data_IF_230480267595
#
_entry.id   IF_230480267595
#
_cell.length_a   1.000
_cell.length_b   1.000
_cell.length_c   1.000
_cell.angle_alpha   90.00
_cell.angle_beta   90.00
_cell.angle_gamma   90.00
#
_symmetry.space_group_name_H-M   'P 1'
#
loop_
_entity.id
_entity.type
_entity.pdbx_description
1 polymer ?
#
# COMPACT_ATOMS: atom_id res chain seq x y z
N UNK A 1 2.13 13.03 6.41
CA UNK A 1 1.89 11.54 5.35
C UNK A 1 2.18 10.40 6.85
N UNK A 2 0.66 9.54 5.54
CA UNK A 2 0.25 8.45 5.90
C UNK A 2 1.16 7.08 5.65
N UNK A 3 1.47 6.11 5.78
CA UNK A 3 2.31 5.39 5.41
C UNK A 3 1.62 3.70 5.81
N UNK A 4 1.02 2.60 5.23
CA UNK A 4 -0.01 1.76 5.63
C UNK A 4 0.91 0.57 5.02
N UNK A 5 0.08 -0.64 5.88
CA UNK A 5 0.68 -2.15 5.01
C UNK A 5 -0.58 -2.24 5.26
N UNK A 6 -0.68 -3.62 4.37
CA UNK A 6 -2.30 -3.96 4.56
C UNK A 6 -1.55 -5.80 4.01
N UNK A 7 -2.18 -7.06 4.78
CA UNK A 7 -2.03 -7.93 4.35
C UNK A 7 -3.61 -8.94 3.56
N UNK A 8 -3.68 -9.15 2.64
CA UNK A 8 -5.01 -9.56 2.32
C UNK A 8 -4.89 -11.21 1.51
N UNK A 9 -6.08 -11.46 1.79
CA UNK A 9 -5.63 -13.13 1.33
C UNK A 9 -7.46 -12.69 -0.04
N UNK A 10 -7.10 -12.97 -1.01
CA UNK A 10 -8.36 -13.19 -2.22
C UNK A 10 -8.47 -11.79 -2.04
N UNK A 11 -10.26 -11.34 -1.87
CA UNK A 11 -10.78 -10.26 -1.87
C UNK A 11 -10.78 -9.73 -0.54
N UNK A 12 -10.05 -10.07 0.79
CA UNK A 12 -10.36 -9.78 2.19
C UNK A 12 -8.87 -9.02 2.46
N UNK A 13 -9.25 -8.16 3.09
CA UNK A 13 -8.04 -7.23 4.00
C UNK A 13 -8.09 -8.47 5.36
N UNK A 14 -6.90 -9.41 5.42
CA UNK A 14 -6.98 -10.07 6.77
C UNK A 14 -6.33 -8.95 8.52
N UNK A 15 -5.39 -8.04 7.88
CA UNK A 15 -5.22 -7.19 8.70
C UNK A 15 -4.12 -5.87 8.59
N UNK A 16 -4.36 -4.92 8.57
CA UNK A 16 -3.29 -3.58 8.12
C UNK A 16 -3.02 -3.04 9.13
N UNK A 17 -2.12 -2.12 9.01
CA UNK A 17 -1.28 -1.32 9.66
C UNK A 17 -0.70 0.23 9.18
N UNK A 18 -1.60 1.23 9.97
CA UNK A 18 -1.51 2.56 9.84
C UNK A 18 -0.09 3.43 10.47
N UNK A 19 0.94 3.83 10.00
CA UNK A 19 2.07 4.21 10.49
C UNK A 19 1.56 5.79 10.41
N UNK A 20 1.70 6.53 11.92
CA UNK A 20 1.18 8.20 11.95
C UNK A 20 2.39 9.01 11.12
N UNK A 21 1.66 9.67 10.70
CA UNK A 21 2.47 11.27 10.29
C UNK A 21 3.61 11.45 11.68
N UNK A 22 4.76 12.41 11.16
CA UNK A 22 5.91 12.35 11.94
C UNK A 22 6.66 11.52 12.49
N UNK A 23 6.40 10.13 12.19
CA UNK A 23 7.33 9.10 12.20
C UNK A 23 7.71 8.80 11.29
N UNK A 24 9.50 7.74 11.50
CA UNK A 24 10.71 8.02 10.46
C UNK A 24 9.94 6.68 10.01
N UNK A 25 8.73 6.79 8.83
CA UNK A 25 8.45 5.88 8.20
C UNK A 25 9.51 4.83 7.13
N UNK A 26 10.62 5.30 7.09
CA UNK A 26 11.76 4.98 6.39
C UNK A 26 12.54 3.58 7.23
N UNK A 27 12.31 3.99 8.50
CA UNK A 27 12.80 2.97 9.53
C UNK A 27 12.04 2.02 9.84
N UNK A 28 10.84 2.45 10.07
CA UNK A 28 9.46 1.52 10.53
C UNK A 28 8.90 1.02 9.66
N UNK A 29 9.04 0.89 8.49
CA UNK A 29 8.18 0.04 7.52
C UNK A 29 9.02 -1.41 7.39
N UNK A 30 9.67 -1.45 7.00
CA UNK A 30 10.58 -3.10 7.58
C UNK A 30 9.63 -3.89 8.56
N UNK A 31 9.96 -2.94 10.02
CA UNK A 31 9.74 -3.36 11.43
C UNK A 31 8.26 -4.23 11.43
N UNK A 32 7.71 -3.03 10.50
CA UNK A 32 6.21 -3.16 10.81
C UNK A 32 5.75 -4.02 10.00
N UNK A 33 6.19 -4.49 8.70
CA UNK A 33 5.47 -5.37 7.95
C UNK A 33 6.24 -7.31 8.15
N UNK A 34 7.11 -6.91 9.13
CA UNK A 34 7.66 -8.22 9.53
C UNK A 34 6.57 -8.47 10.95
N UNK A 35 6.05 -7.34 11.67
CA UNK A 35 5.19 -8.01 12.72
C UNK A 35 3.95 -7.80 12.27
N UNK A 36 3.64 -7.16 11.08
CA UNK A 36 1.88 -7.69 10.65
C UNK A 36 2.10 -8.65 9.84
N UNK A 37 2.99 -9.61 9.35
CA UNK A 37 3.27 -11.37 8.92
C UNK A 37 3.38 -11.76 10.40
N UNK A 38 3.95 -11.48 10.76
CA UNK A 38 4.33 -12.72 12.57
C UNK A 38 2.88 -12.22 12.99
N UNK A 39 2.20 -11.37 13.43
CA UNK A 39 1.01 -11.32 13.79
C UNK A 39 -0.31 -11.86 13.21
N UNK A 40 0.09 -12.86 12.10
CA UNK A 40 -1.38 -13.16 11.05
C UNK A 40 -0.46 -14.32 11.21
N UNK A 41 0.79 -14.89 11.47
CA UNK A 41 1.27 -16.45 11.28
C UNK A 41 1.72 -16.72 10.19
N UNK A 42 1.64 -15.61 8.90
CA UNK A 42 1.78 -15.49 7.68
C UNK A 42 3.74 -15.35 7.58
N UNK A 43 4.66 -16.60 6.90
CA UNK A 43 5.74 -16.36 6.71
C UNK A 43 6.09 -15.29 5.49
N UNK A 44 7.20 -14.70 5.18
CA UNK A 44 7.21 -13.60 3.78
C UNK A 44 7.38 -15.07 2.72
N UNK A 45 7.62 -15.97 2.71
CA UNK A 45 7.79 -17.47 1.55
C UNK A 45 6.16 -17.29 1.53
N UNK A 46 5.47 -17.20 1.94
CA UNK A 46 3.87 -17.52 1.65
C UNK A 46 3.35 -16.64 0.61
N UNK A 47 3.29 -15.76 0.34
CA UNK A 47 3.36 -14.41 -0.12
C UNK A 47 3.43 -14.76 -1.45
N UNK A 48 2.52 -14.55 -2.11
CA UNK A 48 2.17 -14.67 -3.60
C UNK A 48 2.34 -13.68 -4.38
N UNK A 49 1.99 -12.45 -4.23
CA UNK A 49 2.56 -11.06 -4.65
C UNK A 49 2.60 -10.05 -3.85
N UNK A 50 3.61 -9.43 -3.81
CA UNK A 50 3.96 -7.80 -3.26
C UNK A 50 3.01 -7.10 -3.97
N UNK A 51 2.32 -5.43 -3.77
CA UNK A 51 2.17 -4.55 -4.22
C UNK A 51 2.09 -3.18 -3.67
N UNK A 52 2.29 -2.33 -4.66
CA UNK A 52 2.77 -0.87 -4.04
C UNK A 52 2.24 -0.05 -4.76
N UNK A 53 1.98 1.22 -3.73
CA UNK A 53 1.54 2.12 -4.44
C UNK A 53 2.01 2.58 -5.51
N UNK A 54 1.98 2.89 -6.71
CA UNK A 54 2.89 3.75 -7.75
C UNK A 54 2.91 5.38 -7.72
N UNK A 55 2.05 5.94 -6.91
CA UNK A 55 1.83 7.02 -7.18
C UNK A 55 0.57 7.59 -8.19
N UNK A 56 0.04 9.10 -7.95
CA UNK A 56 0.69 9.85 -7.55
C UNK A 56 0.68 9.74 -5.98
N UNK A 57 1.47 10.50 -5.02
CA UNK A 57 1.66 10.61 -4.22
C UNK A 57 2.71 11.59 -3.26
N UNK A 58 3.20 11.23 -1.85
CA UNK A 58 4.36 11.47 -1.34
C UNK A 58 5.52 10.91 -2.24
N UNK A 59 6.45 11.88 -2.50
CA UNK A 59 7.52 11.90 -3.38
C UNK A 59 8.22 11.00 -2.21
N UNK A 60 9.07 11.55 -0.95
CA UNK A 60 9.26 10.80 -0.02
C UNK A 60 8.62 9.09 0.27
N UNK A 61 7.22 9.17 0.43
CA UNK A 61 6.54 7.70 0.62
C UNK A 61 6.76 6.96 -0.84
N UNK A 62 6.43 7.45 -1.53
CA UNK A 62 6.20 6.39 -2.80
C UNK A 62 7.76 5.69 -2.85
N UNK A 63 9.26 6.75 -2.66
CA UNK A 63 10.56 6.24 -2.70
C UNK A 63 10.62 4.95 -2.09
N UNK A 64 10.62 5.43 -0.97
CA UNK A 64 10.52 4.34 0.31
C UNK A 64 9.30 3.13 0.09
N UNK A 65 8.34 3.05 0.05
CA UNK A 65 7.93 1.73 -0.63
C UNK A 65 8.08 1.40 -1.51
N UNK A 66 8.85 2.09 -2.86
CA UNK A 66 9.01 1.52 -3.73
C UNK A 66 10.05 0.66 -3.50
N UNK A 67 11.24 0.95 -3.30
CA UNK A 67 12.66 0.51 -2.82
C UNK A 67 12.05 -0.75 -1.89
N UNK A 68 11.25 -0.65 -0.89
CA UNK A 68 10.60 -1.62 0.17
C UNK A 68 10.17 -3.09 -0.42
N UNK A 69 9.64 -2.38 -1.40
CA UNK A 69 8.49 -3.48 -2.19
C UNK A 69 9.47 -4.00 -3.47
N UNK A 70 10.03 -3.54 -4.03
CA UNK A 70 11.44 -4.32 -4.89
C UNK A 70 12.56 -5.14 -4.38
N UNK A 71 12.74 -4.75 -3.17
CA UNK A 71 13.65 -5.29 -2.74
C UNK A 71 12.99 -6.71 -2.21
N UNK A 72 11.83 -6.89 -1.40
CA UNK A 72 10.99 -7.46 -1.26
C UNK A 72 11.01 -8.94 -2.74
N UNK A 73 9.88 -7.73 -3.49
CA UNK A 73 9.73 -8.99 -4.49
C UNK A 73 10.88 -9.62 -5.08
N UNK A 74 12.16 -9.14 -5.67
CA UNK A 74 13.16 -9.60 -5.61
C UNK A 74 13.67 -10.65 -4.62
N UNK A 75 13.96 -10.79 -3.79
CA UNK A 75 14.64 -11.23 -2.55
C UNK A 75 13.27 -12.85 -2.24
N UNK A 76 12.11 -12.41 -2.66
CA UNK A 76 11.13 -13.73 -2.51
C UNK A 76 10.77 -14.69 -3.45
N UNK A 77 11.51 -13.73 -5.00
CA UNK A 77 11.11 -14.21 -6.01
C UNK A 77 9.69 -14.21 -6.50
N UNK A 78 9.02 -13.16 -6.07
CA UNK A 78 7.49 -13.03 -6.21
C UNK A 78 7.47 -11.75 -7.23
N UNK A 79 5.98 -11.51 -7.74
CA UNK A 79 6.14 -10.61 -8.65
C UNK A 79 5.56 -9.32 -7.69
N UNK A 80 5.78 -8.14 -8.33
CA UNK A 80 5.54 -7.22 -8.37
C UNK A 80 4.47 -6.45 -8.66
N UNK A 81 3.44 -5.89 -8.54
CA UNK A 81 2.02 -4.82 -8.59
C UNK A 81 2.24 -3.76 -8.30
N UNK A 82 2.19 -2.56 -9.38
CA UNK A 82 2.05 -1.54 -9.49
C UNK A 82 0.67 -1.38 -9.43
N UNK A 83 0.20 -0.21 -8.19
CA UNK A 83 -1.42 0.48 -8.40
C UNK A 83 -1.10 1.87 -8.35
N UNK A 84 -1.90 2.48 -9.06
CA UNK A 84 -1.77 4.05 -9.52
C UNK A 84 -2.78 4.46 -8.30
N UNK A 85 -2.49 5.49 -7.29
CA UNK A 85 -3.44 5.53 -6.20
C UNK A 85 -4.83 6.00 -6.63
N UNK A 86 -4.56 6.81 -7.66
CA UNK A 86 -6.05 7.55 -7.79
C UNK A 86 -7.05 6.06 -8.48
N UNK A 87 -6.32 5.19 -9.02
CA UNK A 87 -7.09 3.96 -9.15
C UNK A 87 -7.58 3.22 -8.04
N UNK A 88 -6.85 2.92 -6.82
CA UNK A 88 -6.86 2.69 -5.48
C UNK A 88 -8.40 3.51 -4.78
N UNK A 89 -8.02 4.19 -4.91
CA UNK A 89 -9.32 5.74 -4.53
C UNK A 89 -10.12 5.11 -5.20
N UNK A 90 -10.44 4.92 -6.50
CA UNK A 90 -12.03 4.70 -7.04
C UNK A 90 -12.29 3.48 -6.86
N UNK A 91 -11.18 2.09 -6.34
CA UNK A 91 -11.78 1.14 -5.96
C UNK A 91 -12.52 1.41 -4.48
N UNK A 92 -12.17 2.21 -3.54
CA UNK A 92 -12.36 2.05 -2.14
C UNK A 92 -14.02 2.81 -2.37
N UNK A 93 -14.24 3.69 -3.51
CA UNK A 93 -15.45 4.62 -3.39
C UNK A 93 -16.41 3.34 -4.04
N UNK A 94 -16.08 2.86 -5.02
CA UNK A 94 -17.20 1.55 -5.17
C UNK A 94 -17.15 0.56 -4.26
N UNK A 95 -16.68 0.31 -3.41
CA UNK A 95 -16.75 -0.82 -2.15
C UNK A 95 -17.68 0.15 -0.75
N UNK A 96 -17.41 1.25 -1.05
CA UNK A 96 -18.50 1.79 -0.21
C UNK A 96 -19.90 1.97 -0.41
N UNK A 97 -20.03 2.25 -2.11
CA UNK A 97 -20.65 3.00 -2.71
C UNK A 97 -21.02 1.93 -3.94
N UNK A 98 -21.73 0.36 -3.51
CA UNK A 98 -21.43 -0.45 -4.46
C UNK A 98 -22.34 -0.38 -6.01
N UNK A 99 -23.45 0.52 -5.53
CA UNK A 99 -24.88 1.05 -6.11
C UNK A 99 -24.18 1.96 -7.25
N UNK A 100 -22.80 2.87 -6.94
CA UNK A 100 -21.95 3.91 -7.93
C UNK A 100 -21.92 3.06 -9.47
N UNK A 101 -22.32 4.00 -10.30
CA UNK A 101 -21.69 3.88 -11.89
C UNK A 101 -20.42 4.42 -12.15
N UNK A 102 -19.85 5.58 -11.63
CA UNK A 102 -18.96 6.47 -11.88
C UNK A 102 -18.49 6.80 -10.63
N UNK A 103 -16.80 6.87 -10.45
CA UNK A 103 -16.05 7.89 -9.49
C UNK A 103 -15.26 8.40 -10.25
N UNK A 104 -14.65 9.68 -9.72
CA UNK A 104 -14.06 10.59 -9.94
C UNK A 104 -12.76 10.79 -8.82
N UNK A 105 -12.25 10.20 -8.62
CA UNK A 105 -10.65 9.61 -7.70
C UNK A 105 -10.00 11.13 -7.87
N UNK A 106 -9.85 11.93 -6.78
CA UNK A 106 -8.57 13.01 -6.61
C UNK A 106 -8.09 12.90 -5.89
N UNK A 107 -6.74 13.58 -5.78
CA UNK A 107 -5.97 13.89 -4.40
C UNK A 107 -5.70 15.67 -4.95
N UNK A 108 -4.96 15.96 -3.86
CA UNK A 108 -4.64 17.08 -3.01
C UNK A 108 -3.61 17.27 -3.60
N UNK A 109 -2.96 17.73 -5.35
CA UNK A 109 -1.31 17.80 -5.70
C UNK A 109 -0.22 19.21 -5.03
N UNK A 110 -1.21 19.76 -4.28
CA UNK A 110 -0.74 21.12 -3.64
C UNK A 110 -0.71 22.65 -4.98
N UNK A 111 -0.10 23.21 -4.39
CA UNK A 111 -0.24 24.45 -5.33
C UNK A 111 -1.60 24.59 -6.04
N UNK A 112 -2.91 24.24 -5.44
CA UNK A 112 -4.05 24.47 -5.93
C UNK A 112 -4.15 23.22 -7.60
N UNK A 113 -3.52 22.44 -7.78
CA UNK A 113 -3.91 21.22 -8.48
C UNK A 113 -4.00 19.92 -8.45
N UNK A 114 -4.63 19.71 -8.92
CA UNK A 114 -5.46 17.53 -8.44
C UNK A 114 -5.26 16.98 -9.58
#
# INVERSE_FOLDING_TARGET
>A
MVCSVALSKGKSVLDAIDLQDGMNHAALLAPTIERLLQSNSVKPSDLDAIAVCSGPGSYTGLRVGSATAKAMAYSLGKPLIAIPTLQALAQAAFDLHPEAEYALPMIDARRREV
#
